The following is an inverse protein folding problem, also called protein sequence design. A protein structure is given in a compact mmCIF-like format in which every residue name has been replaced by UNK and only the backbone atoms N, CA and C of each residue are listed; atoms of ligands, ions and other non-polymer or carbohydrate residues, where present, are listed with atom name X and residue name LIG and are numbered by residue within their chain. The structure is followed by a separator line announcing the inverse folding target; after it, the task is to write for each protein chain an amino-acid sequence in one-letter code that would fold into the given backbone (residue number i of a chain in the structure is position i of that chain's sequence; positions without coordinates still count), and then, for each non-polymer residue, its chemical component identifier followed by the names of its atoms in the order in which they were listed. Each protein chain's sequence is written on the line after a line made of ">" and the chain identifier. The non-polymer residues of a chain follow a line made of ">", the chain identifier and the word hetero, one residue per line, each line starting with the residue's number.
data_IF_520483469824
#
_entry.id   IF_520483469824
#
_cell.length_a   1.000
_cell.length_b   1.000
_cell.length_c   1.000
_cell.angle_alpha   90.00
_cell.angle_beta   90.00
_cell.angle_gamma   90.00
#
_symmetry.space_group_name_H-M   'P 1'
#
loop_
_entity.id
_entity.type
_entity.pdbx_description
1 polymer ?
#
# COMPACT_ATOMS: atom_id res chain seq x y z
N UNK A 1 -70.98 9.89 -17.92
CA UNK A 1 -69.71 10.56 -18.36
C UNK A 1 -69.40 10.08 -19.86
N UNK A 2 -69.76 11.02 -21.13
CA UNK A 2 -69.03 10.11 -22.81
C UNK A 2 -67.48 10.52 -22.56
N UNK A 3 -66.36 9.30 -21.93
CA UNK A 3 -65.42 9.47 -22.21
C UNK A 3 -64.68 9.67 -23.51
N UNK A 4 -64.23 11.10 -24.11
CA UNK A 4 -64.34 10.71 -25.81
C UNK A 4 -63.06 9.43 -26.05
N UNK A 5 -63.21 8.92 -27.46
CA UNK A 5 -62.24 7.77 -28.04
C UNK A 5 -60.94 8.40 -28.30
N UNK A 6 -61.03 9.81 -28.51
CA UNK A 6 -59.72 9.96 -28.23
C UNK A 6 -58.77 10.34 -26.79
N UNK A 7 -59.60 10.51 -26.14
CA UNK A 7 -58.72 10.80 -24.60
C UNK A 7 -58.08 9.86 -24.15
N UNK A 8 -58.98 8.20 -24.62
CA UNK A 8 -58.90 6.83 -24.24
C UNK A 8 -57.66 6.51 -25.37
N UNK A 9 -57.25 6.75 -26.43
CA UNK A 9 -56.49 6.81 -27.32
C UNK A 9 -54.78 7.56 -26.49
N UNK A 10 -54.96 8.84 -26.11
CA UNK A 10 -53.94 9.46 -25.93
C UNK A 10 -53.18 8.78 -24.04
N UNK A 11 -54.16 8.25 -23.02
CA UNK A 11 -54.00 7.41 -22.35
C UNK A 11 -53.26 6.25 -22.59
N UNK A 12 -53.76 5.50 -23.65
CA UNK A 12 -53.01 4.10 -24.11
C UNK A 12 -51.38 4.53 -24.85
N UNK A 13 -51.79 5.36 -25.41
CA UNK A 13 -50.80 6.07 -26.09
C UNK A 13 -49.19 6.69 -24.91
N UNK A 14 -49.77 7.35 -24.07
CA UNK A 14 -49.22 7.51 -22.73
C UNK A 14 -48.35 6.51 -22.03
N UNK A 15 -49.44 5.49 -21.95
CA UNK A 15 -49.17 4.39 -21.22
C UNK A 15 -48.35 3.46 -21.99
N UNK A 16 -48.55 3.43 -23.01
CA UNK A 16 -47.09 2.71 -24.05
C UNK A 16 -45.74 3.21 -24.09
N UNK A 17 -45.95 4.37 -23.70
CA UNK A 17 -44.55 5.57 -23.86
C UNK A 17 -44.07 5.47 -22.93
N UNK A 18 -44.57 5.12 -21.49
CA UNK A 18 -44.11 5.17 -20.06
C UNK A 18 -43.47 3.78 -19.97
N UNK A 19 -44.61 2.50 -20.59
CA UNK A 19 -43.34 1.42 -20.67
C UNK A 19 -42.58 1.21 -21.16
N UNK A 20 -42.36 1.73 -22.38
CA UNK A 20 -41.28 1.56 -23.29
C UNK A 20 -39.91 2.17 -22.70
N UNK A 21 -40.25 3.77 -21.76
CA UNK A 21 -38.65 3.66 -21.09
C UNK A 21 -38.48 3.18 -20.11
N UNK A 22 -39.45 2.37 -19.31
CA UNK A 22 -38.76 1.26 -18.44
C UNK A 22 -38.37 0.33 -18.94
N UNK A 23 -38.64 -0.27 -19.69
CA UNK A 23 -37.95 -1.78 -20.77
C UNK A 23 -36.44 -0.62 -20.94
N UNK A 24 -36.17 0.21 -21.25
CA UNK A 24 -35.08 0.96 -21.68
C UNK A 24 -34.23 1.20 -20.20
N UNK A 25 -34.91 1.45 -19.53
CA UNK A 25 -34.37 1.89 -18.34
C UNK A 25 -33.31 0.39 -17.81
N UNK A 26 -34.72 -0.50 -17.66
CA UNK A 26 -34.29 -1.49 -16.39
C UNK A 26 -33.06 -2.42 -17.71
N UNK A 27 -33.57 -2.18 -19.41
CA UNK A 27 -32.45 -2.56 -19.85
C UNK A 27 -31.06 -2.37 -19.76
N UNK A 28 -31.09 -0.85 -19.66
CA UNK A 28 -29.54 0.04 -19.29
C UNK A 28 -28.97 -0.07 -18.10
N UNK A 29 -29.80 -0.28 -17.14
CA UNK A 29 -29.41 -0.98 -15.48
C UNK A 29 -28.61 -2.14 -15.47
N UNK A 30 -29.79 -3.40 -15.98
CA UNK A 30 -28.68 -4.58 -16.05
C UNK A 30 -27.95 -4.30 -17.07
N UNK A 31 -27.28 -3.83 -18.55
CA UNK A 31 -25.98 -3.53 -19.19
C UNK A 31 -25.18 -2.95 -18.96
N UNK A 32 -24.97 -2.19 -17.83
CA UNK A 32 -23.82 -1.18 -16.97
C UNK A 32 -24.09 -1.40 -15.66
N UNK A 33 -24.69 -1.89 -14.86
CA UNK A 33 -24.63 -2.90 -13.62
C UNK A 33 -25.05 -1.58 -13.25
N UNK A 34 -25.46 -0.54 -13.15
CA UNK A 34 -25.41 0.48 -12.72
C UNK A 34 -26.96 1.12 -12.27
N UNK A 35 -27.55 1.62 -11.16
CA UNK A 35 -28.68 1.69 -10.82
C UNK A 35 -29.35 3.02 -11.29
N UNK A 36 -27.87 3.76 -11.48
CA UNK A 36 -28.48 5.32 -11.82
C UNK A 36 -27.28 5.40 -13.22
N UNK A 37 -27.99 5.84 -13.72
CA UNK A 37 -27.13 6.17 -15.10
C UNK A 37 -26.50 7.66 -15.24
N UNK A 38 -27.44 8.47 -14.55
CA UNK A 38 -27.64 9.93 -14.45
C UNK A 38 -27.01 10.64 -13.28
N UNK A 39 -26.74 11.57 -12.50
CA UNK A 39 -26.81 12.36 -11.97
C UNK A 39 -28.54 13.26 -11.35
N UNK A 40 -28.53 13.63 -12.28
CA UNK A 40 -30.28 13.72 -12.34
C UNK A 40 -31.25 12.55 -11.67
N UNK A 41 -30.55 11.01 -11.89
CA UNK A 41 -31.80 10.16 -11.12
C UNK A 41 -31.46 9.80 -10.15
N UNK A 42 -30.51 10.62 -9.22
CA UNK A 42 -30.41 10.35 -7.68
C UNK A 42 -29.52 11.29 -7.43
N UNK A 43 -29.72 12.77 -6.87
CA UNK A 43 -28.60 14.02 -6.65
C UNK A 43 -28.22 13.24 -5.66
N UNK A 44 -28.81 12.00 -4.12
CA UNK A 44 -28.08 11.78 -3.38
C UNK A 44 -27.20 10.74 -3.33
N UNK A 45 -27.44 9.64 -4.80
CA UNK A 45 -26.62 8.86 -4.95
C UNK A 45 -25.63 8.96 -5.71
N UNK A 46 -25.74 10.63 -6.08
CA UNK A 46 -24.61 11.20 -7.16
C UNK A 46 -23.63 12.19 -6.73
N UNK A 47 -23.92 12.45 -5.32
CA UNK A 47 -22.66 13.09 -4.42
C UNK A 47 -22.55 11.94 -3.49
N UNK A 48 -22.82 10.90 -3.25
CA UNK A 48 -22.24 9.61 -2.30
C UNK A 48 -21.51 9.11 -3.27
N UNK A 49 -21.57 8.86 -4.43
CA UNK A 49 -20.91 8.33 -5.04
C UNK A 49 -19.51 8.99 -5.40
N UNK A 50 -19.47 10.03 -5.51
CA UNK A 50 -18.27 11.23 -5.98
C UNK A 50 -17.45 10.79 -4.30
N UNK A 51 -17.86 11.28 -3.40
CA UNK A 51 -17.21 10.56 -2.12
C UNK A 51 -17.09 9.17 -2.02
N UNK A 52 -17.67 8.14 -2.05
CA UNK A 52 -16.84 7.01 -2.43
C UNK A 52 -15.51 7.11 -3.49
N UNK A 53 -15.51 7.88 -4.49
CA UNK A 53 -14.78 7.34 -5.61
C UNK A 53 -13.60 8.45 -5.16
N UNK A 54 -13.73 9.44 -4.57
CA UNK A 54 -12.20 9.84 -3.34
C UNK A 54 -11.53 9.01 -2.68
N UNK A 55 -12.91 8.35 -1.87
CA UNK A 55 -12.06 7.21 -0.37
C UNK A 55 -10.93 6.23 -1.40
N UNK A 56 -11.77 5.30 -2.35
CA UNK A 56 -11.18 4.99 -3.44
C UNK A 56 -10.13 5.30 -4.00
N UNK A 57 -9.86 6.51 -4.33
CA UNK A 57 -8.61 6.88 -4.43
C UNK A 57 -7.68 6.98 -3.94
N UNK A 58 -8.00 7.71 -2.63
CA UNK A 58 -7.51 7.62 -1.30
C UNK A 58 -6.76 6.37 -0.77
N UNK A 59 -6.94 5.26 -0.69
CA UNK A 59 -6.94 3.70 -0.80
C UNK A 59 -5.93 3.18 -1.19
N UNK A 60 -6.06 4.20 -3.06
CA UNK A 60 -5.69 3.32 -3.74
C UNK A 60 -3.69 4.16 -3.39
N UNK A 61 -4.07 5.04 -3.53
CA UNK A 61 -2.67 6.11 -2.76
C UNK A 61 -1.84 5.39 -1.73
N UNK A 62 -2.61 4.93 -0.63
CA UNK A 62 -2.24 3.95 0.47
C UNK A 62 -1.53 2.80 0.26
N UNK A 63 -2.20 2.47 -0.66
CA UNK A 63 -1.63 0.81 -1.37
C UNK A 63 0.01 0.75 -2.14
N UNK A 64 -0.17 2.29 -2.75
CA UNK A 64 1.10 2.80 -3.62
C UNK A 64 2.24 2.97 -2.04
N UNK A 65 2.05 3.65 -1.24
CA UNK A 65 2.37 3.99 -0.50
C UNK A 65 3.07 3.22 0.96
N UNK A 66 2.17 2.34 1.08
CA UNK A 66 2.51 0.55 1.52
C UNK A 66 3.46 -0.04 1.11
N UNK A 67 3.24 -0.22 -0.25
CA UNK A 67 4.17 -0.99 -1.00
C UNK A 67 5.61 -0.83 -1.25
N UNK A 68 5.26 0.82 -1.40
CA UNK A 68 6.99 1.30 -1.06
C UNK A 68 7.48 1.21 0.43
N UNK A 69 6.95 1.41 1.17
CA UNK A 69 7.60 0.96 2.61
C UNK A 69 7.97 -0.37 2.94
N UNK A 70 6.96 -0.96 2.49
CA UNK A 70 7.43 -2.29 2.78
C UNK A 70 8.74 -3.30 1.90
N UNK A 71 8.88 -2.51 0.38
CA UNK A 71 10.17 -2.84 -0.02
C UNK A 71 11.59 -2.29 0.62
N UNK A 72 11.21 -0.80 0.78
CA UNK A 72 12.38 -0.04 1.93
C UNK A 72 12.52 -0.43 2.87
N UNK A 73 11.85 -0.76 3.89
CA UNK A 73 11.80 -1.70 5.18
C UNK A 73 12.68 -3.16 4.83
N UNK A 74 11.97 -3.86 3.80
CA UNK A 74 13.10 -4.80 3.46
C UNK A 74 14.70 -5.04 3.42
N UNK A 75 14.55 -3.78 2.25
CA UNK A 75 15.95 -3.57 2.18
C UNK A 75 17.27 -3.07 2.96
N UNK A 76 16.45 -2.18 4.16
CA UNK A 76 17.10 -2.10 5.29
C UNK A 76 17.17 -3.12 6.57
N UNK A 77 16.39 -3.64 6.67
CA UNK A 77 16.58 -4.81 7.46
C UNK A 77 17.54 -5.75 6.75
N UNK A 78 17.77 -6.37 5.65
CA UNK A 78 18.49 -6.96 4.50
C UNK A 78 19.90 -6.31 4.94
N UNK A 79 20.36 -4.66 5.03
CA UNK A 79 21.09 -4.07 4.89
C UNK A 79 22.01 -4.00 6.47
N UNK A 80 20.96 -4.28 7.47
CA UNK A 80 21.19 -3.73 9.02
C UNK A 80 21.74 -5.08 9.32
N UNK A 81 20.92 -6.22 8.97
CA UNK A 81 21.72 -7.95 9.19
C UNK A 81 22.93 -7.84 8.52
N UNK A 82 23.25 -7.21 7.35
CA UNK A 82 25.00 -7.54 6.72
C UNK A 82 25.83 -6.85 7.28
N UNK A 83 25.04 -5.33 8.02
CA UNK A 83 26.12 -4.97 8.74
C UNK A 83 26.41 -5.62 10.17
N UNK A 84 25.43 -5.69 10.44
CA UNK A 84 25.82 -6.82 11.94
C UNK A 84 26.60 -7.96 12.04
N UNK A 85 26.04 -8.56 10.85
CA UNK A 85 27.55 -9.90 10.87
C UNK A 85 28.54 -9.82 10.52
N UNK A 86 29.12 -8.52 9.91
CA UNK A 86 30.00 -8.36 9.51
C UNK A 86 30.98 -7.34 11.20
N UNK A 87 29.87 -7.04 11.78
CA UNK A 87 30.65 -6.30 12.92
C UNK A 87 30.74 -7.73 14.19
N UNK A 88 29.98 -9.09 14.08
CA UNK A 88 30.30 -9.62 14.68
C UNK A 88 31.48 -10.74 14.05
N UNK A 89 31.64 -10.58 13.22
CA UNK A 89 33.19 -10.79 12.63
C UNK A 89 34.05 -10.46 13.01
N UNK A 90 33.67 -8.88 13.18
CA UNK A 90 34.74 -8.04 13.61
C UNK A 90 35.45 -8.60 15.03
N UNK A 91 34.25 -8.58 15.61
CA UNK A 91 34.56 -8.72 17.24
C UNK A 91 35.39 -10.04 17.47
N UNK A 92 35.03 -10.98 16.52
CA UNK A 92 35.82 -12.29 16.54
C UNK A 92 37.28 -12.27 16.56
N UNK A 93 37.19 -11.27 15.45
CA UNK A 93 38.82 -10.71 14.93
C UNK A 93 39.50 -10.39 16.27
N UNK A 94 39.09 -9.56 16.67
CA UNK A 94 39.46 -8.63 17.64
C UNK A 94 39.53 -10.07 19.00
N UNK A 95 39.03 -10.90 18.93
CA UNK A 95 39.13 -11.70 20.29
C UNK A 95 40.53 -12.41 19.81
N UNK A 96 41.06 -12.81 18.61
CA UNK A 96 41.43 -13.80 18.01
C UNK A 96 42.48 -12.86 18.32
N UNK A 97 42.85 -11.61 17.60
CA UNK A 97 43.77 -10.63 17.80
C UNK A 97 44.38 -9.93 19.48
N UNK A 98 43.36 -10.43 20.55
CA UNK A 98 43.59 -10.41 21.98
C UNK A 98 44.55 -11.78 22.32
N UNK A 99 44.53 -12.41 21.99
CA UNK A 99 45.11 -13.78 21.99
C UNK A 99 47.03 -13.51 21.96
N UNK A 100 48.00 -13.39 23.17
CA UNK A 100 49.31 -13.22 23.30
C UNK A 100 50.00 -14.38 22.34
N UNK A 101 49.47 -15.48 22.21
CA UNK A 101 50.03 -16.36 21.04
C UNK A 101 50.10 -15.88 19.98
N UNK A 102 49.46 -15.11 19.28
CA UNK A 102 49.53 -14.49 17.73
C UNK A 102 50.52 -13.79 17.72
N UNK A 103 51.45 -13.55 17.66
CA UNK A 103 52.44 -12.28 17.40
C UNK A 103 52.10 -11.30 16.68
N UNK A 104 53.47 -10.83 16.68
CA UNK A 104 53.13 -9.25 15.83
C UNK A 104 52.66 -9.50 14.62
N UNK A 105 53.11 -10.58 13.49
CA UNK A 105 52.84 -10.82 12.08
C UNK A 105 51.51 -11.44 11.85
N UNK A 106 50.97 -12.18 13.12
CA UNK A 106 49.59 -12.41 13.07
C UNK A 106 48.33 -11.45 13.60
N UNK A 107 49.05 -10.32 14.18
CA UNK A 107 47.97 -9.21 14.30
C UNK A 107 48.13 -8.46 13.46
N UNK A 108 49.02 -8.06 12.57
CA UNK A 108 49.13 -7.52 10.80
C UNK A 108 47.92 -8.04 10.26
N UNK A 109 48.05 -9.01 9.98
CA UNK A 109 47.37 -9.86 9.20
C UNK A 109 45.42 -9.88 9.49
N UNK A 110 45.60 -10.15 10.89
CA UNK A 110 44.26 -9.31 11.19
C UNK A 110 44.00 -8.16 10.71
N UNK A 111 44.38 -7.05 10.99
CA UNK A 111 44.56 -5.92 10.78
C UNK A 111 44.15 -5.83 9.34
N UNK A 112 44.66 -6.43 8.34
CA UNK A 112 44.31 -5.92 7.28
C UNK A 112 42.82 -6.98 6.82
N UNK A 113 42.29 -7.98 7.60
CA UNK A 113 41.03 -8.67 7.25
C UNK A 113 39.70 -7.41 8.27
N UNK A 114 40.35 -7.17 9.46
CA UNK A 114 39.67 -5.56 9.48
C UNK A 114 39.61 -4.31 8.77
N UNK A 115 40.31 -3.75 7.85
CA UNK A 115 40.17 -3.02 6.99
C UNK A 115 39.50 -3.55 5.83
N UNK A 116 39.16 -4.98 5.46
CA UNK A 116 38.68 -5.27 4.20
C UNK A 116 37.31 -5.09 4.94
N UNK A 117 36.77 -5.83 5.76
CA UNK A 117 35.41 -5.83 7.29
C UNK A 117 35.33 -4.28 7.32
N UNK A 118 36.03 -3.30 7.36
CA UNK A 118 35.19 -1.60 7.25
C UNK A 118 35.26 -1.29 6.21
N UNK A 119 36.09 -1.60 5.12
CA UNK A 119 35.24 -1.04 3.88
C UNK A 119 33.88 -1.67 3.52
N UNK A 120 34.08 -2.78 3.39
CA UNK A 120 32.21 -3.75 3.05
C UNK A 120 31.50 -3.04 4.03
N UNK A 121 31.80 -2.88 5.30
CA UNK A 121 30.89 -1.96 5.94
C UNK A 121 30.34 -0.79 5.60
N UNK A 122 31.42 0.21 5.53
CA UNK A 122 31.77 1.12 4.60
C UNK A 122 30.47 1.35 3.56
N UNK A 123 30.41 0.56 2.87
CA UNK A 123 30.14 0.34 1.67
C UNK A 123 28.43 -0.07 1.74
N UNK A 124 28.23 -1.21 2.46
CA UNK A 124 26.85 -1.96 3.00
C UNK A 124 26.12 -0.26 3.65
N UNK A 125 27.03 0.25 4.48
CA UNK A 125 26.37 1.80 4.91
C UNK A 125 25.57 2.99 4.09
N UNK A 126 26.28 2.96 3.03
CA UNK A 126 25.84 3.92 2.05
C UNK A 126 25.67 3.30 0.91
N UNK A 127 24.59 2.22 0.81
CA UNK A 127 24.11 1.34 0.11
C UNK A 127 22.62 2.12 -0.34
N UNK A 128 22.21 1.93 -1.68
CA UNK A 128 21.55 2.63 -2.27
C UNK A 128 20.67 1.42 -3.21
N UNK A 129 19.52 1.82 -2.62
CA UNK A 129 18.24 1.48 -3.70
C UNK A 129 18.06 1.32 -5.19
N UNK A 130 17.10 0.58 -5.70
CA UNK A 130 16.92 0.60 -7.39
C UNK A 130 16.98 2.31 -8.00
N UNK A 131 16.50 2.80 -7.23
CA UNK A 131 16.04 4.07 -7.98
C UNK A 131 17.21 5.56 -7.31
N UNK A 132 18.31 4.92 -6.81
CA UNK A 132 19.89 5.51 -6.65
C UNK A 132 19.61 6.06 -5.11
N UNK A 133 18.08 6.16 -4.44
CA UNK A 133 18.25 6.41 -2.69
C UNK A 133 19.14 5.25 -1.91
N UNK A 134 19.58 6.02 -0.89
CA UNK A 134 20.36 5.74 0.35
C UNK A 134 19.26 5.09 1.07
N UNK A 135 19.62 3.39 0.96
CA UNK A 135 18.74 2.62 1.97
C UNK A 135 18.50 2.95 3.40
N UNK A 136 19.49 3.65 4.25
CA UNK A 136 19.66 4.44 5.58
C UNK A 136 19.89 5.31 5.48
N UNK A 137 18.86 6.54 5.53
CA UNK A 137 18.30 7.40 5.47
C UNK A 137 19.19 8.86 6.28
N UNK A 138 19.10 9.63 5.66
CA UNK A 138 19.93 10.70 6.78
C UNK A 138 18.71 11.83 7.37
N UNK A 139 17.88 11.72 7.18
CA UNK A 139 16.09 12.54 7.17
C UNK A 139 15.18 11.35 7.47
N UNK A 140 14.02 11.11 8.37
CA UNK A 140 13.10 10.29 8.14
C UNK A 140 11.93 11.92 8.07
N UNK A 141 10.97 11.32 6.99
CA UNK A 141 9.76 11.72 7.04
C UNK A 141 8.69 10.90 7.34
N UNK A 142 7.32 11.32 7.76
CA UNK A 142 6.39 10.63 7.72
C UNK A 142 5.47 10.66 6.30
N UNK A 143 5.12 9.26 5.62
CA UNK A 143 4.49 8.58 5.04
C UNK A 143 3.05 8.26 5.88
N UNK A 144 1.85 8.63 5.27
CA UNK A 144 0.52 8.31 5.56
C UNK A 144 0.53 7.08 4.72
N UNK A 145 0.28 5.91 5.42
CA UNK A 145 -0.58 4.41 5.26
C UNK A 145 -1.55 4.05 5.17
N UNK A 146 -2.58 4.68 6.09
CA UNK A 146 -4.01 4.00 5.92
C UNK A 146 -4.36 5.57 6.84
N UNK A 147 -5.58 5.74 6.99
CA UNK A 147 -6.54 7.04 7.56
C UNK A 147 -6.28 6.95 9.03
N UNK A 148 -4.99 8.31 9.19
CA UNK A 148 -4.68 9.01 10.52
C UNK A 148 -3.66 7.59 11.22
N UNK A 149 -2.78 6.94 10.08
CA UNK A 149 -1.58 6.24 10.43
C UNK A 149 -0.68 6.90 9.63
N UNK A 150 0.86 7.44 10.35
CA UNK A 150 1.82 7.88 9.65
C UNK A 150 3.09 6.85 9.85
N UNK A 151 3.50 6.25 9.01
CA UNK A 151 5.10 5.48 9.43
C UNK A 151 6.26 6.34 9.10
N UNK A 152 7.32 5.99 9.27
CA UNK A 152 8.30 6.68 9.77
C UNK A 152 9.30 6.18 7.34
N UNK A 153 9.95 7.01 7.07
CA UNK A 153 10.25 6.55 5.67
C UNK A 153 11.31 5.71 5.48
N UNK A 154 11.78 5.11 6.72
CA UNK A 154 12.80 4.60 6.63
C UNK A 154 14.17 4.09 8.33
N UNK A 155 15.16 3.93 8.07
CA UNK A 155 15.88 3.97 9.46
C UNK A 155 17.31 4.64 9.31
N UNK A 156 17.03 5.64 9.97
CA UNK A 156 18.26 6.55 10.44
C UNK A 156 19.83 5.78 10.01
N UNK A 157 20.69 6.61 9.10
CA UNK A 157 22.12 6.04 8.94
C UNK A 157 22.75 6.41 10.49
N UNK A 158 22.48 7.58 10.81
CA UNK A 158 22.95 8.12 12.72
C UNK A 158 22.81 6.93 13.85
N UNK A 159 21.57 6.29 13.15
CA UNK A 159 21.34 5.48 14.61
C UNK A 159 21.91 3.65 14.13
N UNK A 160 22.19 3.75 13.05
CA UNK A 160 23.18 2.22 12.27
C UNK A 160 24.46 2.66 12.53
N UNK A 161 24.99 3.57 12.25
CA UNK A 161 26.64 4.23 11.99
C UNK A 161 27.24 5.14 13.05
N UNK A 162 26.66 5.73 13.70
CA UNK A 162 27.04 6.85 14.35
C UNK A 162 27.08 7.18 15.95
N UNK A 163 25.66 6.65 16.46
CA UNK A 163 24.90 6.63 17.86
C UNK A 163 24.66 5.60 18.19
N UNK A 164 25.12 5.41 19.60
CA UNK A 164 25.96 5.97 20.26
C UNK A 164 27.53 5.83 19.94
N UNK A 165 28.04 4.90 19.04
CA UNK A 165 29.30 4.67 18.81
C UNK A 165 28.98 5.08 17.19
N UNK A 166 30.18 5.58 17.12
CA UNK A 166 30.99 5.93 15.24
C UNK A 166 31.86 4.37 15.02
N UNK A 167 30.93 3.53 14.07
CA UNK A 167 31.60 2.33 14.03
C UNK A 167 32.82 2.18 12.72
N UNK A 168 32.91 3.57 12.10
CA UNK A 168 34.16 3.35 11.43
C UNK A 168 35.21 3.61 12.31
N UNK A 169 35.28 4.44 13.31
CA UNK A 169 35.86 5.53 13.96
C UNK A 169 36.52 4.62 14.68
N UNK A 170 35.56 3.50 15.86
CA UNK A 170 36.06 2.77 16.19
C UNK A 170 36.95 1.42 15.86
N UNK A 171 36.57 0.91 14.22
CA UNK A 171 37.43 -0.32 13.45
C UNK A 171 38.49 0.67 12.70
N UNK A 172 38.79 2.03 12.67
CA UNK A 172 39.90 2.48 12.29
C UNK A 172 41.31 2.07 13.41
N UNK A 173 40.35 2.63 14.47
CA UNK A 173 41.05 2.56 15.96
C UNK A 173 41.63 1.42 16.41
N UNK A 174 40.77 0.27 16.11
CA UNK A 174 41.49 -1.36 16.67
C UNK A 174 42.25 -1.60 15.26
N UNK A 175 42.07 -1.23 13.89
CA UNK A 175 43.37 -1.62 13.37
C UNK A 175 44.45 -1.05 13.31
N UNK A 176 44.15 0.23 13.33
CA UNK A 176 45.78 1.37 13.95
C UNK A 176 46.47 0.61 15.17
N UNK A 177 45.60 0.13 16.08
CA UNK A 177 46.15 -0.50 17.18
C UNK A 177 47.27 -2.07 16.60
N UNK A 178 46.44 -3.19 15.97
CA UNK A 178 46.78 -4.04 15.84
C UNK A 178 48.14 -3.88 14.43
N UNK A 179 47.70 -2.62 13.46
CA UNK A 179 49.12 -2.47 12.69
C UNK A 179 49.40 -1.05 12.78
N UNK A 180 50.40 -0.22 13.63
CA UNK A 180 50.47 0.87 13.86
C UNK A 180 51.77 1.32 12.83
N UNK A 181 51.84 2.56 12.11
CA UNK A 181 52.99 2.92 11.64
C UNK A 181 53.87 3.19 12.43
N UNK A 182 54.79 2.43 11.90
CA UNK A 182 56.34 2.88 13.11
C UNK A 182 56.32 2.24 14.73
N UNK A 183 55.30 1.40 15.03
CA UNK A 183 55.13 0.87 16.60
C UNK A 183 55.14 -0.36 16.60
N UNK A 184 55.08 -1.09 17.50
CA UNK A 184 54.98 -2.74 17.86
C UNK A 184 53.09 -2.89 17.78
N UNK A 185 52.65 -3.77 16.97
CA UNK A 185 51.09 -4.16 16.95
C UNK A 185 50.87 -5.20 18.69
N UNK A 186 49.55 -3.90 19.16
CA UNK A 186 49.38 -4.14 20.37
C UNK A 186 47.79 -5.21 20.11
N UNK A 187 47.59 -5.47 21.17
CA UNK A 187 46.18 -6.41 21.43
C UNK A 187 45.11 -4.87 21.51
N UNK A 188 44.19 -5.23 21.19
CA UNK A 188 43.01 -4.60 21.59
C UNK A 188 42.40 -4.24 22.96
N UNK A 189 42.26 -3.47 23.25
CA UNK A 189 42.06 -2.64 24.59
C UNK A 189 40.39 -3.21 24.93
N UNK A 190 40.53 -3.24 26.19
CA UNK A 190 39.24 -3.54 27.11
C UNK A 190 37.86 -2.54 26.51
N UNK A 191 37.94 -1.21 26.16
CA UNK A 191 37.39 -0.23 25.97
C UNK A 191 37.10 -0.22 24.34
N UNK A 192 37.76 -0.86 23.56
CA UNK A 192 37.48 -1.13 22.41
C UNK A 192 36.39 -2.07 22.71
N UNK A 193 36.78 -3.66 23.12
CA UNK A 193 36.03 -4.55 23.35
C UNK A 193 34.25 -4.32 23.98
N UNK A 194 34.66 -3.38 24.65
CA UNK A 194 33.43 -2.71 25.22
C UNK A 194 32.11 -1.99 23.91
N UNK A 195 33.09 -0.96 23.35
CA UNK A 195 32.86 -0.06 22.24
C UNK A 195 31.91 -0.57 20.90
N UNK A 196 32.87 -2.41 20.67
CA UNK A 196 32.32 -2.98 19.67
C UNK A 196 31.26 -3.87 20.23
N UNK A 197 30.86 -4.06 21.52
CA UNK A 197 29.64 -4.75 22.09
C UNK A 197 28.68 -3.31 22.30
N UNK A 198 28.74 -2.30 22.22
CA UNK A 198 27.47 -0.89 21.95
C UNK A 198 27.29 -0.57 20.75
N UNK A 199 28.48 -1.34 20.16
CA UNK A 199 28.36 -0.93 18.55
C UNK A 199 27.68 -2.05 18.20
N UNK A 200 27.60 -3.17 18.77
CA UNK A 200 26.98 -4.51 17.76
C UNK A 200 25.33 -4.28 18.38
N UNK A 201 25.10 -3.68 19.81
CA UNK A 201 23.87 -3.57 20.41
C UNK A 201 23.42 -2.28 19.51
N UNK A 202 23.54 -1.29 19.06
CA UNK A 202 23.08 -0.06 18.28
C UNK A 202 22.49 -1.14 16.80
N UNK A 203 23.05 -1.52 16.65
CA UNK A 203 22.88 -2.28 14.51
C UNK A 203 21.75 -3.26 15.25
N UNK A 204 21.21 -3.93 16.56
CA UNK A 204 20.36 -4.49 16.77
C UNK A 204 19.17 -3.73 17.32
N UNK A 205 19.51 -2.89 17.83
CA UNK A 205 18.21 -2.01 17.99
C UNK A 205 17.88 -1.08 17.16
N UNK A 206 18.58 -0.80 16.32
CA UNK A 206 18.31 -0.60 14.61
C UNK A 206 17.26 -2.03 13.96
N UNK A 207 18.02 -2.82 14.08
CA UNK A 207 17.19 -4.03 13.60
C UNK A 207 15.71 -3.98 14.15
N UNK A 208 15.80 -4.05 15.27
CA UNK A 208 14.17 -4.64 16.50
C UNK A 208 13.27 -2.88 16.19
N UNK A 209 13.94 -2.06 15.72
CA UNK A 209 13.27 -1.08 15.11
C UNK A 209 12.92 -0.80 13.78
N UNK A 210 13.60 -1.67 12.94
CA UNK A 210 12.75 -1.93 11.54
C UNK A 210 11.69 -3.24 11.40
N UNK A 211 11.81 -4.21 12.30
CA UNK A 211 10.64 -4.83 12.43
C UNK A 211 9.89 -4.56 13.08
N UNK A 212 9.48 -3.77 14.12
CA UNK A 212 8.21 -2.69 14.68
C UNK A 212 7.57 -1.95 13.22
N UNK A 213 8.76 -1.41 12.92
CA UNK A 213 7.88 -0.29 11.68
C UNK A 213 7.41 -1.29 10.95
N UNK A 214 8.11 -2.57 10.56
CA UNK A 214 6.94 -3.57 9.56
C UNK A 214 5.89 -4.05 10.22
N UNK A 215 5.96 -4.65 11.45
CA UNK A 215 4.47 -4.87 11.84
C UNK A 215 3.45 -4.01 12.04
N UNK A 216 3.79 -2.38 12.22
CA UNK A 216 3.02 -1.23 12.18
C UNK A 216 2.64 -1.27 10.92
N UNK A 217 3.61 -1.75 9.89
CA UNK A 217 2.86 -1.40 8.56
C UNK A 217 1.65 -2.59 7.94
N UNK A 218 1.93 -3.51 8.69
CA UNK A 218 1.31 -4.88 8.84
C UNK A 218 -0.31 -4.65 9.07
N UNK A 219 -0.32 -4.03 10.19
CA UNK A 219 -1.62 -3.45 10.85
C UNK A 219 -2.67 -2.69 10.24
N UNK A 220 -1.18 -1.47 9.64
CA UNK A 220 -2.02 -0.07 8.46
C UNK A 220 -2.33 -0.95 7.44
N UNK A 221 -1.99 -1.66 7.22
CA UNK A 221 -2.53 -2.81 5.65
C UNK A 221 -4.07 -3.26 5.54
N UNK A 222 -3.85 -3.74 7.05
CA UNK A 222 -5.32 -4.99 7.20
C UNK A 222 -6.45 -4.02 7.87
N UNK A 223 -5.95 -2.85 8.44
CA UNK A 223 -7.14 -1.68 8.80
C UNK A 223 -7.41 -0.79 7.51
N UNK A 224 -6.51 -0.64 6.33
CA UNK A 224 -6.76 -0.20 5.05
C UNK A 224 -7.96 -1.02 3.99
N UNK A 225 -7.25 -2.15 4.34
CA UNK A 225 -8.01 -3.06 3.13
C UNK A 225 -9.41 -3.46 4.05
N UNK A 226 -9.46 -3.61 5.65
CA UNK A 226 -11.13 -3.19 5.73
C UNK A 226 -11.82 -2.38 5.56
N UNK A 227 -11.07 -0.95 5.91
CA UNK A 227 -11.90 0.42 5.57
C UNK A 227 -11.96 0.08 3.48
N UNK A 228 -11.32 -0.26 3.24
CA UNK A 228 -11.78 -0.20 1.90
C UNK A 228 -12.46 -1.05 1.24
N UNK A 229 -12.70 -2.06 1.73
CA UNK A 229 -13.86 -3.39 2.14
C UNK A 229 -14.99 -2.90 1.90
N UNK A 230 -15.70 -2.00 3.62
CA UNK A 230 -16.43 -1.47 3.52
C UNK A 230 -17.05 -0.05 2.71
N UNK A 231 -15.97 0.72 2.17
CA UNK A 231 -16.07 1.46 1.08
C UNK A 231 -16.91 0.57 -0.24
N UNK A 232 -16.29 0.14 -0.62
CA UNK A 232 -16.97 -1.02 -1.91
C UNK A 232 -18.33 -1.52 -1.25
N UNK A 233 -18.57 -2.19 -0.40
CA UNK A 233 -19.74 -2.57 0.02
C UNK A 233 -20.70 -1.27 0.10
N UNK A 234 -20.61 -0.32 0.51
CA UNK A 234 -21.34 0.68 0.66
C UNK A 234 -21.34 1.70 -0.68
N UNK A 235 -20.53 1.29 -1.79
CA UNK A 235 -20.43 2.01 -3.33
C UNK A 235 -21.85 1.01 -3.79
N UNK A 236 -21.27 -0.45 -3.40
CA UNK A 236 -22.62 -1.53 -4.47
C UNK A 236 -23.77 -1.31 -3.71
N UNK A 237 -24.17 -1.29 -2.66
CA UNK A 237 -25.52 -0.85 -1.93
C UNK A 237 -26.26 0.48 -2.50
N UNK A 238 -25.34 1.47 -2.90
CA UNK A 238 -25.85 2.88 -3.19
C UNK A 238 -25.96 2.93 -5.08
N UNK A 239 -24.77 1.75 -6.12
CA UNK A 239 -25.22 2.16 -7.12
C UNK A 239 -25.05 0.88 -7.80
N UNK A 240 -24.97 -0.13 -7.48
CA UNK A 240 -24.97 -1.42 -8.11
C UNK A 240 -26.26 -1.51 -7.99
N UNK A 241 -26.63 -2.12 -9.74
CA UNK A 241 -28.29 -2.78 -9.66
C UNK A 241 -28.55 -4.13 -8.97
N UNK A 242 -29.30 -4.04 -8.73
CA UNK A 242 -29.67 -5.35 -8.02
C UNK A 242 -30.38 -6.36 -9.43
N UNK A 243 -29.84 -7.34 -10.08
CA UNK A 243 -30.48 -7.38 -11.13
C UNK A 243 -31.23 -8.53 -11.01
N UNK A 244 -31.78 -9.13 -9.70
CA UNK A 244 -33.05 -9.69 -9.77
C UNK A 244 -34.12 -9.25 -10.08
N UNK A 245 -34.20 -7.54 -8.91
CA UNK A 245 -35.31 -6.60 -9.17
C UNK A 245 -35.13 -6.15 -10.59
N UNK A 246 -34.08 -5.73 -11.16
CA UNK A 246 -34.24 -5.42 -12.16
C UNK A 246 -34.46 -6.14 -13.36
N UNK A 247 -34.56 -7.29 -13.51
CA UNK A 247 -34.60 -8.61 -14.60
C UNK A 247 -36.39 -8.74 -14.27
N UNK A 248 -36.76 -8.54 -13.03
CA UNK A 248 -38.24 -9.23 -12.67
C UNK A 248 -38.71 -7.98 -13.10
N UNK A 249 -38.40 -6.26 -13.17
CA UNK A 249 -38.74 -5.08 -13.62
C UNK A 249 -39.01 -5.38 -15.20
N UNK A 250 -38.16 -6.01 -15.68
CA UNK A 250 -37.84 -5.66 -17.38
C UNK A 250 -39.15 -6.67 -17.84
N UNK A 251 -39.19 -8.02 -17.31
CA UNK A 251 -40.26 -8.40 -17.81
C UNK A 251 -41.50 -8.26 -17.24
N UNK A 252 -42.12 -7.52 -16.29
CA UNK A 252 -43.20 -7.03 -16.21
C UNK A 252 -43.40 -5.59 -17.11
N UNK A 253 -42.51 -5.04 -17.28
CA UNK A 253 -42.65 -3.98 -18.09
C UNK A 253 -43.25 -4.31 -19.93
N UNK A 254 -41.97 -5.30 -20.21
CA UNK A 254 -42.23 -5.48 -21.45
C UNK A 254 -43.73 -6.50 -21.63
N UNK A 255 -43.90 -6.79 -20.66
CA UNK A 255 -45.52 -8.00 -20.66
C UNK A 255 -46.43 -6.60 -20.54
N UNK A 256 -46.83 -5.74 -19.43
CA UNK A 256 -47.33 -4.35 -19.81
C UNK A 256 -47.53 -3.45 -21.42
N UNK A 257 -46.38 -3.20 -21.59
CA UNK A 257 -45.81 -2.78 -23.10
C UNK A 257 -46.83 -3.78 -24.07
N UNK A 258 -46.24 -4.90 -23.94
CA UNK A 258 -47.48 -6.13 -25.14
C UNK A 258 -48.95 -6.35 -24.47
N UNK A 259 -49.52 -6.14 -23.31
CA UNK A 259 -50.65 -5.69 -22.60
C UNK A 259 -51.40 -4.37 -23.79
N UNK A 260 -50.68 -2.90 -23.24
CA UNK A 260 -51.22 -1.74 -24.33
C UNK A 260 -50.75 -1.61 -25.41
N UNK A 261 -50.23 -2.62 -26.15
CA UNK A 261 -50.34 -2.84 -27.45
C UNK A 261 -51.04 -3.75 -27.77
N UNK A 262 -51.57 -4.13 -27.29
CA UNK A 262 -52.80 -5.30 -27.94
C UNK A 262 -54.17 -4.80 -27.38
N UNK A 263 -54.45 -3.85 -26.43
CA UNK A 263 -55.54 -2.72 -26.23
C UNK A 263 -56.02 -1.66 -27.36
N UNK A 264 -54.70 -1.17 -27.74
CA UNK A 264 -54.45 -0.24 -28.52
C UNK A 264 -54.86 -0.87 -30.22
N UNK A 265 -54.49 -2.14 -30.68
CA UNK A 265 -54.59 -2.26 -31.64
C UNK A 265 -56.18 -2.85 -31.50
N UNK A 266 -56.68 -3.75 -30.74
CA UNK A 266 -58.41 -3.74 -30.28
C UNK A 266 -59.19 -2.52 -30.67
N UNK A 267 -58.62 -1.26 -30.05
CA UNK A 267 -59.41 -0.50 -30.11
C UNK A 267 -59.75 0.46 -31.47
N UNK A 268 -58.72 -0.05 -32.50
CA UNK A 268 -58.21 0.51 -33.64
C UNK A 268 -59.11 -0.20 -34.35
N UNK A 269 -59.39 -1.69 -34.63
CA UNK A 269 -60.48 -2.29 -34.89
C UNK A 269 -61.89 -2.20 -34.89
N UNK A 270 -62.09 -1.83 -33.56
CA UNK A 270 -63.35 -1.25 -32.91
C UNK A 270 -63.51 0.20 -33.37
N UNK A 271 -63.19 1.28 -34.10
CA UNK A 271 -63.36 2.49 -34.29
C UNK A 271 -64.29 2.66 -35.39
N UNK A 272 -64.79 4.21 -35.31
CA UNK A 272 -66.37 3.90 -36.11
C UNK A 272 -66.14 3.85 -37.91
N UNK A 273 -64.83 3.88 -38.27
CA UNK A 273 -64.13 4.15 -39.37
C UNK A 273 -64.48 2.81 -40.21
N UNK A 274 -64.79 1.39 -39.60
CA UNK A 274 -64.73 -0.12 -39.93
C UNK A 274 -66.09 -0.31 -40.18
N UNK A 275 -66.70 0.50 -39.21
CA UNK A 275 -68.55 0.31 -39.17
C UNK A 275 -69.28 1.65 -40.70
N UNK A 276 -68.87 1.78 -41.33
CA UNK A 276 -69.44 2.48 -42.53
C UNK A 276 -68.90 2.02 -43.54
#
# INVERSE_FOLDING_TARGET
>A
MRVSTSQIFNVGLESMQKHSVEVMNYQTQISSGNKYQRASDSGLAAGLGVQVQLDQSQYAMFKVNQDHLAATYASSESQISAINNMLIRAQQLMVQAGNDSIGADGRRLIAQELRSLKDALTQAANAKDANGQPILKSGINKIKVAPQVDLDSGVLFSDVMTSPVVITTLMAGVINQLDPSGADPAAPTSAQFEDMGKAIAQVTQAQVRVGVLQNRLDAAVEMANTQKTNVELERSNLLDTDLAEASAGLMKSNALLQAAQSVMAKMDTNSLFQKL
#
